data_IF_063014516050
#
_entry.id   IF_063014516050
#
_cell.length_a   1.000
_cell.length_b   1.000
_cell.length_c   1.000
_cell.angle_alpha   90.00
_cell.angle_beta   90.00
_cell.angle_gamma   90.00
#
_symmetry.space_group_name_H-M   'P 1'
#
loop_
_entity.id
_entity.type
_entity.pdbx_description
1 polymer ?
#
# COMPACT_ATOMS: atom_id res chain seq x y z
N UNK A 1 29.06 21.75 -6.61
CA UNK A 1 28.20 22.12 -5.46
C UNK A 1 27.03 23.23 -6.28
N UNK A 2 26.97 23.38 -7.33
CA UNK A 2 25.96 24.48 -7.83
C UNK A 2 24.09 24.26 -7.50
N UNK A 3 24.06 22.69 -7.41
CA UNK A 3 22.70 22.58 -6.98
C UNK A 3 22.46 23.28 -5.46
N UNK A 4 23.54 22.61 -4.37
CA UNK A 4 23.30 22.90 -3.06
C UNK A 4 23.13 24.66 -2.71
N UNK A 5 23.80 25.21 -3.55
CA UNK A 5 23.97 26.90 -3.26
C UNK A 5 22.76 27.69 -3.77
N UNK A 6 21.76 27.15 -4.82
CA UNK A 6 20.89 27.66 -5.07
C UNK A 6 20.05 27.92 -4.06
N UNK A 7 19.16 28.98 -3.55
CA UNK A 7 18.09 29.20 -2.88
C UNK A 7 16.87 28.85 -3.23
N UNK A 8 16.34 27.60 -1.97
CA UNK A 8 14.93 27.10 -2.83
C UNK A 8 14.10 28.43 -2.06
N UNK A 9 13.04 28.71 -2.67
CA UNK A 9 11.74 29.29 -2.77
C UNK A 9 10.67 28.74 -1.75
N UNK A 10 10.16 29.25 -0.85
CA UNK A 10 8.86 28.38 -0.14
C UNK A 10 8.18 29.60 0.04
N UNK A 11 6.74 28.93 -0.55
CA UNK A 11 5.68 29.58 -0.16
C UNK A 11 4.95 28.91 0.97
N UNK A 12 3.94 30.28 1.52
CA UNK A 12 2.79 29.42 2.35
C UNK A 12 1.46 29.70 1.86
N UNK A 13 0.85 28.95 2.34
CA UNK A 13 -0.82 28.92 1.57
C UNK A 13 -1.63 30.39 1.30
N UNK A 14 -1.14 31.29 2.24
CA UNK A 14 -1.06 32.95 1.81
C UNK A 14 -0.61 33.74 0.92
N UNK A 15 0.40 33.17 0.23
CA UNK A 15 0.77 33.48 -0.78
C UNK A 15 0.52 33.33 -2.36
N UNK A 16 -0.42 32.07 -1.70
CA UNK A 16 -0.93 31.60 -3.25
C UNK A 16 -2.37 31.54 -3.49
N UNK A 17 -2.97 32.43 -2.39
CA UNK A 17 -3.78 32.53 -2.02
C UNK A 17 -5.30 31.87 -2.05
N UNK A 18 -5.00 30.31 -1.33
CA UNK A 18 -5.39 28.71 -1.06
C UNK A 18 -5.91 29.27 -0.05
N UNK A 19 -7.07 28.79 0.78
CA UNK A 19 -8.02 28.54 1.43
C UNK A 19 -7.72 27.38 2.67
N UNK A 20 -7.16 27.53 4.09
CA UNK A 20 -6.75 26.29 4.73
C UNK A 20 -7.90 24.91 4.59
N UNK A 21 -8.91 25.38 4.22
CA UNK A 21 -9.88 24.05 4.30
C UNK A 21 -9.84 23.60 3.41
N UNK A 22 -9.48 24.02 2.14
CA UNK A 22 -9.51 23.56 0.69
C UNK A 22 -8.35 22.06 0.86
N UNK A 23 -7.23 22.27 1.55
CA UNK A 23 -6.13 21.16 1.55
C UNK A 23 -6.05 20.66 2.72
N UNK A 24 -4.92 20.18 3.10
CA UNK A 24 -4.36 19.51 4.29
C UNK A 24 -5.60 18.22 4.89
N UNK A 25 -5.77 18.42 6.14
CA UNK A 25 -6.51 17.37 6.68
C UNK A 25 -7.60 17.50 6.46
N UNK A 26 -7.98 19.30 6.47
CA UNK A 26 -9.42 19.64 6.72
C UNK A 26 -10.21 19.84 5.18
N UNK A 27 -9.62 19.95 4.21
CA UNK A 27 -10.28 19.22 2.64
C UNK A 27 -10.02 18.02 2.24
N UNK A 28 -9.70 17.38 3.37
CA UNK A 28 -9.57 15.38 2.61
C UNK A 28 -10.53 14.98 3.27
N UNK A 29 -11.28 14.33 2.40
CA UNK A 29 -12.99 13.42 2.27
C UNK A 29 -12.58 12.37 2.96
N UNK A 30 -11.22 12.16 3.33
CA UNK A 30 -10.78 10.34 3.63
C UNK A 30 -9.53 10.60 5.05
N UNK A 31 -9.90 10.10 6.16
CA UNK A 31 -9.08 10.16 6.97
C UNK A 31 -8.62 8.48 7.34
N UNK A 32 -7.24 8.61 8.05
CA UNK A 32 -6.81 7.51 7.86
C UNK A 32 -7.13 6.78 9.47
N UNK A 33 -7.81 5.93 9.73
CA UNK A 33 -8.44 5.46 11.23
C UNK A 33 -7.33 4.85 11.52
N UNK A 34 -6.72 3.74 11.01
CA UNK A 34 -5.60 3.05 11.71
C UNK A 34 -4.79 2.50 10.08
N UNK A 35 -3.48 2.48 11.58
CA UNK A 35 -2.26 1.60 9.95
C UNK A 35 -1.39 0.70 11.11
N UNK A 36 -1.63 -0.33 10.55
CA UNK A 36 -1.47 -1.65 11.28
C UNK A 36 -0.44 -2.41 9.83
N UNK A 37 0.76 -2.66 11.31
CA UNK A 37 1.78 -3.63 10.23
C UNK A 37 0.86 -4.94 9.73
N UNK A 38 1.15 -5.53 8.18
CA UNK A 38 0.82 -6.78 7.51
C UNK A 38 1.77 -7.71 8.77
N UNK A 39 1.04 -9.03 9.06
CA UNK A 39 1.57 -10.17 9.55
C UNK A 39 2.79 -10.40 8.48
N UNK A 40 3.38 -11.33 9.14
CA UNK A 40 4.64 -11.88 8.27
C UNK A 40 4.10 -13.20 7.30
N UNK A 41 4.36 -13.31 6.46
CA UNK A 41 3.88 -14.76 5.47
C UNK A 41 4.39 -15.45 6.24
N UNK A 42 3.48 -16.48 6.35
CA UNK A 42 3.64 -17.90 6.87
C UNK A 42 4.26 -18.98 5.45
N UNK A 43 4.42 -19.95 6.08
CA UNK A 43 5.09 -21.23 5.01
C UNK A 43 3.72 -21.61 4.22
N UNK A 44 3.63 -21.73 3.20
CA UNK A 44 2.02 -21.90 2.62
C UNK A 44 2.36 -23.54 2.79
N UNK A 45 1.09 -24.82 1.67
CA UNK A 45 1.33 -26.08 2.17
C UNK A 45 1.97 -26.44 1.20
N UNK A 46 2.85 -27.50 1.88
CA UNK A 46 3.75 -27.94 1.13
C UNK A 46 3.32 -29.28 0.69
N UNK A 47 3.22 -29.97 -0.90
CA UNK A 47 2.60 -30.82 -0.89
C UNK A 47 3.76 -31.62 -1.80
N UNK A 48 4.25 -32.89 -1.24
CA UNK A 48 5.44 -33.50 -2.07
C UNK A 48 3.82 -34.52 -3.03
N UNK A 49 4.55 -34.60 -4.47
CA UNK A 49 4.30 -35.61 -5.54
C UNK A 49 4.36 -36.83 -5.62
N UNK A 50 3.20 -37.50 -5.11
CA UNK A 50 3.72 -39.11 -5.06
C UNK A 50 2.48 -40.02 -6.33
N UNK A 51 1.93 -38.86 -7.14
CA UNK A 51 1.32 -39.65 -8.44
C UNK A 51 0.04 -38.77 -8.56
N UNK A 52 -0.45 -37.88 -6.99
CA UNK A 52 -1.51 -37.47 -7.49
C UNK A 52 -1.19 -35.89 -6.95
N UNK A 53 -0.28 -35.28 -7.38
CA UNK A 53 0.26 -33.36 -6.74
C UNK A 53 -0.76 -33.28 -7.83
N UNK A 54 -0.91 -33.45 -9.00
CA UNK A 54 -2.27 -32.26 -9.72
C UNK A 54 -3.13 -32.29 -9.11
N UNK A 55 -3.74 -33.57 -8.44
CA UNK A 55 -5.02 -33.85 -8.27
C UNK A 55 -5.56 -32.72 -6.99
N UNK A 56 -4.10 -32.55 -6.06
CA UNK A 56 -4.42 -32.50 -4.59
C UNK A 56 -4.22 -30.53 -4.75
N UNK A 57 -2.80 -30.51 -5.91
CA UNK A 57 -3.42 -28.63 -6.39
C UNK A 57 -4.62 -28.15 -6.72
N UNK A 58 -5.36 -28.57 -7.67
CA UNK A 58 -6.57 -28.35 -8.40
C UNK A 58 -7.24 -28.15 -7.07
N UNK A 59 -7.41 -29.06 -6.46
CA UNK A 59 -8.80 -29.06 -4.90
C UNK A 59 -7.91 -27.61 -3.83
N UNK A 60 -6.66 -27.46 -3.57
CA UNK A 60 -6.33 -26.62 -3.51
C UNK A 60 -6.85 -24.97 -3.93
N UNK A 61 -6.45 -24.78 -5.04
CA UNK A 61 -7.01 -23.61 -5.81
C UNK A 61 -8.55 -23.58 -5.55
N UNK A 62 -9.33 -24.54 -6.05
CA UNK A 62 -10.62 -24.58 -5.94
C UNK A 62 -11.05 -24.17 -4.31
N UNK A 63 -10.57 -24.82 -3.67
CA UNK A 63 -11.21 -24.71 -2.32
C UNK A 63 -10.60 -23.14 -1.89
N UNK A 64 -9.37 -22.35 -2.09
CA UNK A 64 -8.97 -21.10 -1.56
C UNK A 64 -9.99 -20.19 -2.74
N UNK A 65 -10.34 -20.14 -3.67
CA UNK A 65 -11.24 -19.68 -5.29
C UNK A 65 -10.14 -19.23 -5.27
N UNK A 66 -9.09 -19.63 -5.65
CA UNK A 66 -8.50 -18.82 -7.18
C UNK A 66 -8.72 -19.34 -8.45
N UNK A 67 -9.95 -20.60 -8.35
CA UNK A 67 -10.08 -20.83 -9.64
C UNK A 67 -11.67 -21.48 -8.93
#
# INVERSE_FOLDING_TARGET
MAAKKKPVQSWDLSDLDIEAEEVGLEGAWTAVDSATARPARTAGTIVKDEGEGGKQLAEFLAGQKFI
#
